data_IF_469511683669
#
_entry.id   IF_469511683669
#
_cell.length_a   1.000
_cell.length_b   1.000
_cell.length_c   1.000
_cell.angle_alpha   90.00
_cell.angle_beta   90.00
_cell.angle_gamma   90.00
#
_symmetry.space_group_name_H-M   'P 1'
#
loop_
_entity.id
_entity.type
_entity.pdbx_description
1 polymer ?
#
# COMPACT_ATOMS: atom_id res chain seq x y z
N UNK A 1 -2.59 -16.10 14.87
CA UNK A 1 -2.39 -15.02 14.66
C UNK A 1 -3.81 -13.91 14.83
N UNK A 2 -3.39 -13.06 15.77
CA UNK A 2 -4.26 -12.14 16.32
C UNK A 2 -4.56 -11.04 14.93
N UNK A 3 -5.80 -10.72 15.06
CA UNK A 3 -6.45 -9.48 13.47
C UNK A 3 -5.38 -8.43 14.56
N UNK A 4 -3.88 -7.73 13.57
CA UNK A 4 -3.81 -6.68 13.73
C UNK A 4 -5.08 -6.16 13.75
N UNK A 5 -6.05 -4.71 14.86
CA UNK A 5 -7.03 -4.01 14.70
C UNK A 5 -5.77 -3.07 13.83
N UNK A 6 -7.10 -2.66 12.35
CA UNK A 6 -6.42 -2.22 11.58
C UNK A 6 -6.33 -0.51 12.06
N UNK A 7 -5.04 -0.35 12.31
CA UNK A 7 -5.00 1.07 13.05
C UNK A 7 -4.75 1.83 11.29
N UNK A 8 -5.59 2.92 12.06
CA UNK A 8 -5.62 4.14 10.78
C UNK A 8 -4.38 4.70 10.08
N UNK A 9 -4.69 3.43 9.19
CA UNK A 9 -3.25 3.93 7.80
C UNK A 9 -3.41 5.57 7.39
N UNK A 10 -1.95 6.03 7.54
CA UNK A 10 -1.62 7.08 7.10
C UNK A 10 -1.01 6.67 5.47
N UNK A 11 -0.86 7.77 4.83
CA UNK A 11 0.49 7.93 3.27
C UNK A 11 1.53 7.91 4.05
N UNK A 12 1.75 8.32 4.96
CA UNK A 12 3.35 7.72 5.30
C UNK A 12 3.60 6.65 5.85
N UNK A 13 2.68 5.72 6.37
CA UNK A 13 2.64 4.60 7.15
C UNK A 13 3.50 3.28 5.85
N UNK A 14 4.23 3.12 5.04
CA UNK A 14 4.68 2.51 3.72
C UNK A 14 4.78 1.54 3.94
N UNK A 15 5.28 0.57 4.62
CA UNK A 15 5.55 -0.38 5.20
C UNK A 15 4.34 -1.20 5.33
N UNK A 16 3.41 -0.75 6.21
CA UNK A 16 2.02 -0.88 6.39
C UNK A 16 1.08 -1.13 5.31
N UNK A 17 0.94 -0.02 4.73
CA UNK A 17 0.46 -0.11 3.53
C UNK A 17 1.09 -1.40 2.68
N UNK A 18 2.23 -1.34 2.24
CA UNK A 18 3.21 -2.37 1.38
C UNK A 18 2.68 -4.12 2.03
N UNK A 19 2.45 -4.10 3.08
CA UNK A 19 2.24 -5.56 3.63
C UNK A 19 0.43 -6.01 3.68
N UNK A 20 -0.47 -4.40 3.75
CA UNK A 20 -1.94 -4.68 3.52
C UNK A 20 -1.71 -5.12 1.49
N UNK A 21 -1.19 -4.62 1.31
CA UNK A 21 -1.19 -5.04 -0.17
C UNK A 21 -1.00 -6.25 -0.81
N UNK A 22 0.27 -6.91 -0.54
CA UNK A 22 0.97 -8.04 -0.27
C UNK A 22 -0.31 -8.95 0.20
N UNK A 23 -0.91 -8.80 0.85
CA UNK A 23 -1.75 -9.56 1.60
C UNK A 23 -3.15 -9.42 0.43
N UNK A 24 -3.76 -8.45 0.20
CA UNK A 24 -4.71 -8.33 -0.71
C UNK A 24 -4.54 -8.62 -2.30
N UNK A 25 -3.27 -8.30 -2.48
CA UNK A 25 -3.16 -8.56 -4.16
C UNK A 25 -1.62 -9.76 -4.21
N UNK A 26 -1.68 -11.00 -3.79
CA UNK A 26 -0.38 -11.59 -4.02
C UNK A 26 -0.09 -12.39 -5.45
N UNK A 27 -0.90 -12.11 -6.64
CA UNK A 27 -0.30 -12.81 -7.69
C UNK A 27 -0.01 -11.48 -8.48
N UNK A 28 -0.04 -10.35 -7.61
CA UNK A 28 0.91 -8.90 -8.56
C UNK A 28 1.89 -8.70 -8.57
N UNK A 29 2.49 -8.15 -9.39
CA UNK A 29 3.88 -8.28 -9.77
C UNK A 29 3.78 -6.62 -9.39
N UNK A 30 4.51 -6.40 -8.55
CA UNK A 30 4.47 -4.63 -7.72
C UNK A 30 5.18 -3.74 -8.74
N UNK A 31 5.97 -4.21 -9.20
CA UNK A 31 7.31 -3.36 -10.38
C UNK A 31 6.46 -3.20 -11.69
N UNK A 32 5.43 -3.62 -11.84
CA UNK A 32 4.37 -3.07 -13.37
C UNK A 32 3.03 -2.52 -12.56
N UNK A 33 3.12 -2.04 -11.35
CA UNK A 33 1.97 -1.51 -10.80
C UNK A 33 2.13 0.03 -11.80
N UNK A 34 0.75 0.71 -11.88
CA UNK A 34 0.78 2.01 -12.29
C UNK A 34 0.76 2.89 -11.43
N UNK A 35 0.41 3.45 -10.97
CA UNK A 35 0.75 5.34 -9.88
C UNK A 35 -0.99 5.28 -9.86
N UNK A 36 -1.56 5.42 -10.66
CA UNK A 36 -3.05 5.52 -10.76
C UNK A 36 -3.93 4.19 -10.12
N UNK A 37 -3.42 3.14 -10.41
CA UNK A 37 -4.08 1.53 -9.54
C UNK A 37 -3.45 1.48 -7.92
N UNK A 38 -2.26 1.77 -7.96
CA UNK A 38 -1.60 1.94 -6.94
C UNK A 38 -2.35 3.17 -6.29
N UNK A 39 -2.65 4.46 -6.50
CA UNK A 39 -3.59 5.21 -5.54
C UNK A 39 -4.65 4.27 -5.35
N UNK A 40 -5.51 3.97 -6.19
CA UNK A 40 -6.96 3.53 -5.94
C UNK A 40 -6.91 2.29 -5.41
N UNK A 41 -5.78 1.41 -5.05
CA UNK A 41 -5.75 0.09 -4.11
C UNK A 41 -5.44 0.84 -2.74
N UNK A 42 -4.47 1.57 -2.67
CA UNK A 42 -4.31 1.88 -1.08
C UNK A 42 -5.27 3.00 -0.45
N UNK A 43 -6.06 3.74 -1.24
CA UNK A 43 -7.58 3.91 -0.46
C UNK A 43 -8.70 3.30 -0.43
N UNK A 44 -8.29 1.62 -1.11
CA UNK A 44 -9.54 0.78 -0.87
C UNK A 44 -9.31 -0.09 -0.05
N UNK A 45 -8.13 0.12 1.00
CA UNK A 45 -7.09 -0.92 1.83
C UNK A 45 -8.03 -0.82 2.73
N UNK A 46 -8.66 -2.10 3.62
CA UNK A 46 -9.39 -2.23 5.19
C UNK A 46 -7.98 -1.49 6.09
N UNK A 47 -8.75 -0.32 6.79
CA UNK A 47 -8.15 0.34 7.36
C UNK A 47 -7.00 1.78 7.06
N UNK A 48 -7.43 1.83 5.52
CA UNK A 48 -6.69 3.38 5.15
C UNK A 48 -7.71 4.63 5.63
N UNK A 49 -7.06 5.34 6.18
CA UNK A 49 -7.87 6.66 6.93
C UNK A 49 -7.57 7.90 6.58
N UNK A 50 -6.30 8.12 5.72
CA UNK A 50 -6.15 9.71 5.09
C UNK A 50 -6.75 9.65 3.79
N UNK A 51 -6.71 11.59 4.08
CA UNK A 51 -7.48 12.25 2.84
C UNK A 51 -6.73 11.66 1.41
N UNK A 52 -7.25 10.88 0.20
CA UNK A 52 -6.93 10.36 -1.25
C UNK A 52 -6.49 11.42 -1.60
N UNK A 53 -6.41 12.81 -1.72
CA UNK A 53 -6.11 14.26 -2.20
C UNK A 53 -4.59 14.07 -1.64
N UNK A 54 -3.73 13.75 -0.77
CA UNK A 54 -2.81 14.26 -0.12
C UNK A 54 -1.78 13.18 -0.33
N UNK A 55 -1.63 12.02 -1.46
CA UNK A 55 -0.49 11.27 -2.20
C UNK A 55 -0.09 12.25 -2.72
N UNK A 56 0.94 11.95 -3.61
CA UNK A 56 2.17 12.11 -4.14
C UNK A 56 2.85 11.47 -5.40
N UNK A 57 3.64 11.78 -6.17
CA UNK A 57 4.54 10.38 -6.77
C UNK A 57 5.50 10.21 -6.08
N UNK A 58 6.07 10.87 -5.26
CA UNK A 58 6.78 10.31 -4.09
C UNK A 58 6.63 9.27 -3.21
N UNK A 59 4.99 9.69 -2.72
CA UNK A 59 4.45 8.90 -1.60
C UNK A 59 4.32 7.41 -2.61
N UNK A 60 3.55 7.39 -3.76
CA UNK A 60 3.38 6.42 -4.59
C UNK A 60 4.74 5.54 -4.91
N UNK A 61 6.03 6.24 -5.08
CA UNK A 61 7.16 6.06 -5.38
C UNK A 61 7.55 4.86 -4.20
N UNK A 62 7.15 5.42 -3.04
CA UNK A 62 7.79 4.86 -1.56
C UNK A 62 7.10 3.93 -1.38
N UNK A 63 5.91 3.72 -1.66
CA UNK A 63 4.84 2.18 -1.51
C UNK A 63 4.91 1.45 -2.03
N UNK A 64 5.36 1.84 -3.26
CA UNK A 64 5.84 0.64 -4.55
C UNK A 64 7.16 -0.28 -4.56
N UNK A 65 8.16 0.86 -4.19
CA UNK A 65 9.26 -0.02 -3.25
C UNK A 65 9.09 -0.67 -2.36
N UNK A 66 8.31 -0.64 -1.58
CA UNK A 66 8.38 -1.41 -0.13
C UNK A 66 7.58 -2.36 -0.30
N UNK A 67 6.42 -1.93 -1.22
CA UNK A 67 5.89 -3.43 -1.81
C UNK A 67 6.62 -4.51 -2.75
N UNK A 68 7.59 -4.17 -3.54
CA UNK A 68 8.51 -4.60 -4.25
C UNK A 68 9.19 -5.74 -3.19
N UNK A 69 9.99 -4.76 -2.32
CA UNK A 69 10.64 -5.48 -1.44
C UNK A 69 10.12 -6.51 -0.42
N UNK A 70 8.64 -6.32 -0.47
CA UNK A 70 8.11 -7.28 0.72
C UNK A 70 7.64 -8.86 -0.17
N UNK A 71 7.42 -8.48 -1.45
CA UNK A 71 6.91 -9.61 -2.31
C UNK A 71 8.03 -10.44 -2.84
N UNK A 72 9.08 -9.91 -2.62
CA UNK A 72 10.25 -10.74 -3.26
C UNK A 72 11.14 -11.60 -1.99
N UNK A 73 10.61 -11.75 -0.81
CA UNK A 73 10.63 -12.35 0.24
C UNK A 73 10.11 -13.50 0.65
#
# INVERSE_FOLDING_TARGET
MSPRRAAAMKWTDINDIAMALTDAYPDVDPQYVRFTDLHRWVTELDGFDDDPERSSEKILEAIQAAWIEDADY
#
